data_IF_546009675695
#
_entry.id   IF_546009675695
#
_cell.length_a   1.000
_cell.length_b   1.000
_cell.length_c   1.000
_cell.angle_alpha   90.00
_cell.angle_beta   90.00
_cell.angle_gamma   90.00
#
_symmetry.space_group_name_H-M   'P 1'
#
loop_
_entity.id
_entity.type
_entity.pdbx_description
1 polymer ?
#
# COMPACT_ATOMS: atom_id res chain seq x y z
N UNK A 1 3.96 -12.74 -17.47
CA UNK A 1 5.17 -12.20 -17.06
C UNK A 1 6.16 -13.54 -17.18
N UNK A 2 6.55 -14.44 -17.37
CA UNK A 2 7.68 -15.38 -17.74
C UNK A 2 7.65 -15.28 -19.14
N UNK A 3 6.92 -14.66 -20.47
CA UNK A 3 7.58 -14.75 -21.57
C UNK A 3 8.19 -13.30 -21.95
N UNK A 4 7.91 -12.19 -20.88
CA UNK A 4 8.67 -11.12 -20.81
C UNK A 4 10.05 -11.29 -20.23
N UNK A 5 10.14 -11.94 -19.24
CA UNK A 5 11.68 -12.18 -18.47
C UNK A 5 12.46 -12.93 -19.48
N UNK A 6 11.99 -14.22 -20.11
CA UNK A 6 12.55 -14.94 -21.21
C UNK A 6 13.12 -14.33 -22.61
N UNK A 7 12.56 -13.05 -22.75
CA UNK A 7 13.31 -12.29 -24.43
C UNK A 7 14.41 -11.87 -23.87
N UNK A 8 15.69 -12.21 -24.82
CA UNK A 8 16.87 -11.35 -24.81
C UNK A 8 16.46 -10.20 -25.52
N UNK A 9 15.64 -9.56 -26.07
CA UNK A 9 15.53 -8.32 -26.86
C UNK A 9 15.90 -7.79 -25.51
N UNK A 10 17.03 -6.04 -25.64
CA UNK A 10 17.58 -5.78 -24.79
C UNK A 10 16.50 -4.27 -24.62
N UNK A 11 15.72 -3.94 -25.96
CA UNK A 11 14.74 -2.93 -25.80
C UNK A 11 13.14 -3.65 -25.57
N UNK A 12 13.09 -4.32 -25.09
CA UNK A 12 11.87 -5.18 -24.74
C UNK A 12 10.99 -4.23 -23.85
N UNK A 13 9.71 -4.12 -23.97
CA UNK A 13 9.35 -3.28 -23.09
C UNK A 13 7.49 -4.32 -22.43
N UNK A 14 7.68 -3.73 -20.96
CA UNK A 14 6.49 -5.00 -20.41
C UNK A 14 5.04 -3.61 -20.17
N UNK A 15 4.01 -3.66 -20.73
CA UNK A 15 3.34 -3.17 -20.66
C UNK A 15 1.66 -4.26 -19.96
N UNK A 16 2.27 -5.14 -20.07
CA UNK A 16 1.35 -6.24 -19.31
C UNK A 16 1.31 -5.99 -17.80
N UNK A 17 2.06 -5.21 -17.37
CA UNK A 17 1.82 -5.11 -15.59
C UNK A 17 1.23 -3.22 -15.23
N UNK A 18 0.21 -3.09 -14.46
CA UNK A 18 0.21 -2.19 -14.17
C UNK A 18 0.53 -1.33 -12.94
N UNK A 19 1.91 -1.44 -12.73
CA UNK A 19 2.75 -0.77 -12.20
C UNK A 19 2.85 0.63 -12.41
N UNK A 20 3.23 1.56 -11.48
CA UNK A 20 4.07 3.08 -11.58
C UNK A 20 5.35 2.59 -12.10
N UNK A 21 6.39 2.96 -12.93
CA UNK A 21 7.87 3.43 -13.53
C UNK A 21 8.20 4.32 -13.41
N UNK A 22 9.64 4.26 -13.04
CA UNK A 22 10.00 5.53 -13.49
C UNK A 22 10.73 6.16 -14.48
N UNK A 23 11.25 7.24 -15.39
CA UNK A 23 11.48 7.07 -16.66
C UNK A 23 12.76 6.30 -17.08
N UNK A 24 13.18 5.00 -15.94
CA UNK A 24 14.33 4.40 -16.46
C UNK A 24 13.34 2.87 -16.56
N UNK A 25 12.19 2.62 -16.29
CA UNK A 25 11.73 1.37 -16.36
C UNK A 25 11.42 0.52 -15.11
N UNK A 26 12.01 1.53 -13.71
CA UNK A 26 12.14 0.81 -12.96
C UNK A 26 10.91 1.12 -11.84
N UNK A 27 10.45 0.30 -10.85
CA UNK A 27 9.49 0.18 -9.56
C UNK A 27 9.50 1.87 -9.17
N UNK A 28 8.64 2.51 -9.31
CA UNK A 28 8.78 3.39 -8.68
C UNK A 28 8.45 3.65 -6.87
N UNK A 29 9.53 3.56 -6.13
CA UNK A 29 9.08 3.95 -4.50
C UNK A 29 9.16 5.31 -4.31
N UNK A 30 7.57 5.46 -3.74
CA UNK A 30 7.73 7.19 -3.23
C UNK A 30 7.93 7.28 -2.17
N UNK A 31 8.73 8.84 -1.71
CA UNK A 31 9.66 9.10 -0.92
C UNK A 31 8.93 8.98 0.33
N UNK A 32 7.59 9.35 0.52
CA UNK A 32 6.67 9.11 1.51
C UNK A 32 6.54 7.31 2.43
N UNK A 33 6.72 6.61 1.41
CA UNK A 33 6.68 5.37 1.77
C UNK A 33 8.13 4.77 2.30
N UNK A 34 9.75 5.26 1.30
CA UNK A 34 11.14 5.01 1.72
C UNK A 34 10.67 5.69 3.36
N UNK A 35 10.32 6.58 4.01
CA UNK A 35 10.43 7.63 5.14
C UNK A 35 9.80 6.81 6.62
N UNK A 36 8.49 6.05 5.66
CA UNK A 36 7.82 5.41 6.91
C UNK A 36 8.38 4.23 7.27
N UNK A 37 8.82 3.26 6.07
CA UNK A 37 9.24 2.02 6.43
C UNK A 37 10.50 2.00 6.85
N UNK A 38 11.56 2.97 7.06
CA UNK A 38 12.66 3.67 7.82
C UNK A 38 12.43 3.38 9.19
N UNK A 39 11.16 4.54 9.52
CA UNK A 39 10.45 4.61 10.76
C UNK A 39 10.07 3.59 11.68
N UNK A 40 9.64 2.73 10.43
CA UNK A 40 8.42 1.50 10.93
C UNK A 40 9.72 0.63 11.50
N UNK A 41 10.92 -0.10 10.63
CA UNK A 41 11.85 -0.88 10.43
C UNK A 41 12.94 -0.69 11.55
N UNK A 42 12.60 1.16 12.33
CA UNK A 42 13.30 1.18 13.38
C UNK A 42 12.29 0.53 14.53
N UNK A 43 11.13 0.40 14.54
CA UNK A 43 9.90 0.20 15.76
C UNK A 43 10.14 -1.08 15.84
N UNK A 44 10.38 -2.06 14.86
CA UNK A 44 10.47 -3.45 14.80
C UNK A 44 10.54 -4.36 15.98
N UNK A 45 11.18 -3.45 16.19
CA UNK A 45 11.99 -4.78 18.02
C UNK A 45 11.04 -4.51 19.17
N UNK A 46 10.02 -3.82 18.88
CA UNK A 46 8.74 -3.79 20.19
C UNK A 46 7.54 -4.39 19.36
N UNK A 47 7.15 -4.18 18.52
CA UNK A 47 5.69 -4.92 18.07
C UNK A 47 5.92 -6.63 17.53
N UNK A 48 5.29 -7.21 18.51
CA UNK A 48 5.06 -8.58 18.42
C UNK A 48 4.53 -8.77 16.94
N UNK A 49 4.23 -9.79 16.08
CA UNK A 49 3.89 -9.59 14.59
C UNK A 49 2.20 -9.84 14.72
N UNK A 50 1.23 -10.42 15.89
CA UNK A 50 0.45 -10.72 16.32
C UNK A 50 -0.49 -9.30 16.59
N UNK A 51 0.29 -8.78 17.88
CA UNK A 51 0.04 -7.07 18.26
C UNK A 51 -0.30 -5.92 16.58
N UNK A 52 0.69 -6.29 15.78
CA UNK A 52 0.33 -5.05 15.15
C UNK A 52 -1.04 -5.17 14.39
N UNK A 53 -1.40 -6.15 13.66
CA UNK A 53 -2.68 -6.55 13.12
C UNK A 53 -3.99 -6.29 13.47
N UNK A 54 -4.01 -6.01 14.85
CA UNK A 54 -5.32 -5.37 15.77
C UNK A 54 -5.17 -3.90 15.30
N UNK A 55 -3.60 -3.42 15.52
CA UNK A 55 -3.84 -1.92 15.84
C UNK A 55 -3.61 -1.24 14.50
N UNK A 56 -2.85 -1.90 13.25
CA UNK A 56 -2.86 -1.79 12.48
C UNK A 56 -4.01 -1.14 11.69
N UNK A 57 -5.24 -2.51 11.71
CA UNK A 57 -6.56 -2.72 11.29
C UNK A 57 -6.98 -1.36 11.32
N UNK A 58 -7.34 -0.69 12.54
CA UNK A 58 -7.80 -0.13 13.21
C UNK A 58 -7.81 1.56 13.02
N UNK A 59 -5.92 1.61 12.44
CA UNK A 59 -5.73 3.17 11.77
C UNK A 59 -5.80 2.93 10.59
N UNK A 60 -5.52 1.98 9.64
CA UNK A 60 -6.00 1.74 8.59
C UNK A 60 -7.26 1.87 8.11
N UNK A 61 -8.08 1.19 8.78
CA UNK A 61 -9.82 1.73 8.35
C UNK A 61 -9.91 3.42 9.00
N UNK A 62 -9.51 3.85 9.71
CA UNK A 62 -9.36 5.02 9.86
C UNK A 62 -9.28 6.18 9.10
N UNK A 63 -8.04 5.92 8.44
CA UNK A 63 -7.33 6.63 7.51
C UNK A 63 -7.99 6.49 6.34
N UNK A 64 -8.42 5.13 5.46
CA UNK A 64 -9.33 4.97 5.18
C UNK A 64 -10.85 5.64 4.79
N UNK A 65 -11.43 5.62 5.69
CA UNK A 65 -12.89 6.42 5.88
C UNK A 65 -12.49 7.94 5.66
N UNK A 66 -11.07 8.28 6.35
CA UNK A 66 -11.00 9.84 5.76
C UNK A 66 -10.75 10.26 4.71
N UNK A 67 -9.62 9.27 4.22
CA UNK A 67 -9.55 10.03 2.84
C UNK A 67 -10.57 9.48 1.73
N UNK A 68 -11.22 8.70 1.30
CA UNK A 68 -11.98 7.95 1.05
C UNK A 68 -13.36 8.77 0.71
N UNK A 69 -14.24 8.93 2.01
CA UNK A 69 -15.04 9.45 1.85
C UNK A 69 -15.14 10.92 2.25
N UNK A 70 -14.00 11.70 2.09
CA UNK A 70 -13.66 12.79 3.15
C UNK A 70 -13.82 13.35 4.43
N UNK A 71 -13.36 13.68 5.45
CA UNK A 71 -12.87 13.54 6.50
C UNK A 71 -13.91 13.55 7.28
N UNK A 72 -15.09 14.48 6.63
CA UNK A 72 -16.52 14.53 7.51
C UNK A 72 -17.50 14.56 6.80
N UNK A 73 -18.12 13.09 6.97
CA UNK A 73 -18.83 13.16 6.23
C UNK A 73 -20.31 12.26 6.88
N UNK A 74 -21.58 13.01 6.98
CA UNK A 74 -22.88 12.27 7.85
C UNK A 74 -22.53 10.65 7.82
N UNK A 75 -22.06 9.78 6.95
CA UNK A 75 -21.84 8.26 6.90
C UNK A 75 -21.09 7.98 8.22
N UNK A 76 -19.96 8.91 8.47
CA UNK A 76 -18.88 8.59 9.24
C UNK A 76 -19.53 8.85 10.52
N UNK A 77 -20.31 9.95 10.65
CA UNK A 77 -21.39 10.22 12.10
C UNK A 77 -22.15 9.10 12.57
N UNK A 78 -23.14 8.08 11.23
CA UNK A 78 -24.05 8.04 11.50
C UNK A 78 -23.66 6.30 11.70
N UNK A 79 -22.51 6.02 11.57
CA UNK A 79 -22.08 4.50 11.92
C UNK A 79 -22.15 3.79 11.08
N UNK A 80 -22.63 3.87 9.68
CA UNK A 80 -22.94 2.96 8.64
C UNK A 80 -21.82 2.77 7.67
N UNK A 81 -20.69 2.63 8.37
CA UNK A 81 -19.63 2.27 7.63
C UNK A 81 -18.81 1.69 8.14
N UNK A 82 -19.11 0.16 7.59
CA UNK A 82 -18.18 -1.12 7.68
C UNK A 82 -16.97 -1.36 6.69
N UNK A 83 -16.08 -1.65 7.07
CA UNK A 83 -14.67 -1.64 6.25
C UNK A 83 -14.43 -2.89 7.03
N UNK A 84 -13.41 -3.73 5.67
CA UNK A 84 -13.14 -5.32 6.02
C UNK A 84 -11.15 -5.43 5.28
N UNK A 85 -10.89 -5.65 5.45
CA UNK A 85 -9.37 -5.52 5.29
C UNK A 85 -9.20 -7.14 4.43
N UNK A 86 -9.13 -7.33 3.15
CA UNK A 86 -8.73 -8.99 2.45
C UNK A 86 -7.61 -8.89 1.95
N UNK A 87 -7.33 -10.19 1.98
CA UNK A 87 -6.34 -10.78 1.79
C UNK A 87 -5.80 -10.62 0.07
N UNK A 88 -4.97 -9.68 -0.38
CA UNK A 88 -4.87 -9.89 -2.21
C UNK A 88 -3.71 -10.67 -2.71
#
# INVERSE_FOLDING_TARGET
MNAYKADPYDKKIDLGVGTYGTDEEKPQIFEVVKRVDQRLSMSYFELSRNICYLKTYLTLTRAVKGDYLAKTTPLIESGRIVTAQCLG
#
